data_IF_706013292736
#
_entry.id   IF_706013292736
#
_cell.length_a   1.000
_cell.length_b   1.000
_cell.length_c   1.000
_cell.angle_alpha   90.00
_cell.angle_beta   90.00
_cell.angle_gamma   90.00
#
_symmetry.space_group_name_H-M   'P 1'
#
loop_
_entity.id
_entity.type
_entity.pdbx_description
1 polymer ?
#
# COMPACT_ATOMS: atom_id res chain seq x y z
N UNK A 1 -19.01 1.49 10.69
CA UNK A 1 -18.68 3.08 10.09
C UNK A 1 -18.71 2.49 8.57
N UNK A 2 -19.11 2.86 7.73
CA UNK A 2 -18.52 2.03 6.36
C UNK A 2 -17.25 3.14 5.83
N UNK A 3 -15.93 2.14 5.41
CA UNK A 3 -14.90 2.96 5.33
C UNK A 3 -14.82 2.73 3.54
N UNK A 4 -14.28 3.90 2.97
CA UNK A 4 -14.07 3.88 1.24
C UNK A 4 -12.33 3.21 1.15
N UNK A 5 -12.12 2.23 0.74
CA UNK A 5 -10.64 1.77 0.56
C UNK A 5 -9.58 2.54 -0.88
N UNK A 6 -8.62 3.20 -0.71
CA UNK A 6 -8.03 3.67 -1.11
C UNK A 6 -6.52 3.19 -1.53
N UNK A 7 -5.64 3.44 -2.53
CA UNK A 7 -4.14 3.23 -1.87
C UNK A 7 -3.41 4.66 -2.35
N UNK A 8 -3.24 5.37 -0.87
CA UNK A 8 -2.30 6.35 -1.51
C UNK A 8 -1.00 6.10 -1.95
N UNK A 9 -0.41 7.11 -3.03
CA UNK A 9 1.23 7.21 -3.18
C UNK A 9 1.45 8.20 -2.63
N UNK A 10 2.09 8.25 -2.09
CA UNK A 10 3.31 8.64 -1.16
C UNK A 10 4.41 9.35 -1.44
N UNK A 11 5.00 8.77 -2.33
CA UNK A 11 6.40 9.04 -2.95
C UNK A 11 6.69 10.73 -3.00
N UNK A 12 7.76 11.36 -2.25
CA UNK A 12 8.15 12.66 -2.04
C UNK A 12 7.16 13.39 -1.49
N UNK A 13 5.67 12.56 -0.17
CA UNK A 13 4.70 13.35 0.37
C UNK A 13 5.30 13.07 1.70
N UNK A 14 5.58 14.40 2.09
CA UNK A 14 5.35 14.36 3.82
C UNK A 14 4.61 13.90 4.62
N UNK A 15 5.21 12.98 5.71
CA UNK A 15 4.39 12.56 6.82
C UNK A 15 5.21 12.64 8.15
N UNK A 16 4.27 13.22 8.94
CA UNK A 16 4.94 13.53 10.07
C UNK A 16 4.46 11.94 11.40
N UNK A 17 4.77 11.47 12.15
CA UNK A 17 4.53 10.48 13.13
C UNK A 17 4.98 11.13 14.44
N UNK A 18 4.19 11.21 15.40
CA UNK A 18 4.72 11.54 16.80
C UNK A 18 4.54 10.75 17.54
N UNK A 19 5.74 10.46 17.99
CA UNK A 19 6.19 9.36 19.44
C UNK A 19 6.95 8.64 18.54
N UNK A 20 8.30 7.63 19.60
CA UNK A 20 9.46 7.11 19.15
C UNK A 20 9.30 5.68 19.09
N UNK A 21 7.83 4.67 19.88
CA UNK A 21 8.12 3.71 20.48
C UNK A 21 8.14 2.25 18.52
N UNK A 22 7.58 1.59 19.17
CA UNK A 22 7.28 0.06 18.54
C UNK A 22 5.81 0.57 17.34
N UNK A 23 5.06 1.13 17.85
CA UNK A 23 3.84 0.74 16.75
C UNK A 23 4.39 2.48 15.75
N UNK A 24 4.91 3.51 16.54
CA UNK A 24 5.67 4.62 15.64
C UNK A 24 6.30 4.08 14.60
N UNK A 25 7.35 3.25 14.70
CA UNK A 25 8.69 2.63 14.05
C UNK A 25 7.73 1.68 13.00
N UNK A 26 6.95 0.80 13.24
CA UNK A 26 5.68 -0.11 12.47
C UNK A 26 5.77 0.89 11.29
N UNK A 27 5.18 2.05 11.70
CA UNK A 27 4.01 2.94 10.89
C UNK A 27 5.09 3.54 10.07
N UNK A 28 6.46 3.95 10.56
CA UNK A 28 7.36 5.16 9.61
C UNK A 28 8.27 3.69 8.94
N UNK A 29 8.61 2.87 8.93
CA UNK A 29 8.81 1.28 8.14
C UNK A 29 7.71 1.55 6.78
N UNK A 30 6.51 1.06 7.03
CA UNK A 30 5.92 1.29 5.70
C UNK A 30 5.57 2.70 5.43
N UNK A 31 6.31 3.63 5.52
CA UNK A 31 6.02 5.01 4.99
C UNK A 31 7.27 4.94 4.05
N UNK A 32 8.34 4.98 4.68
CA UNK A 32 9.36 4.98 4.04
C UNK A 32 9.20 3.90 2.85
N UNK A 33 9.19 2.82 3.02
CA UNK A 33 8.48 1.51 1.92
C UNK A 33 7.98 2.45 1.08
N UNK A 34 6.69 3.23 1.32
CA UNK A 34 5.66 3.70 0.05
C UNK A 34 6.91 5.08 -0.66
N UNK A 35 7.63 5.05 -0.32
CA UNK A 35 8.75 6.43 -0.66
C UNK A 35 8.50 7.74 -0.11
N UNK A 36 7.86 7.75 1.36
CA UNK A 36 7.05 8.80 1.85
C UNK A 36 8.45 9.69 2.19
N UNK A 37 8.86 10.87 2.97
CA UNK A 37 8.97 12.00 3.40
C UNK A 37 9.08 11.87 4.74
N UNK A 38 9.38 11.21 5.56
CA UNK A 38 8.93 10.71 7.33
C UNK A 38 9.58 11.59 7.94
N UNK A 39 8.88 12.13 8.98
CA UNK A 39 9.80 13.04 9.77
C UNK A 39 8.94 12.11 11.47
N UNK A 40 10.14 11.96 11.92
CA UNK A 40 9.52 11.40 13.55
C UNK A 40 9.97 12.39 14.21
N UNK A 41 8.91 12.62 15.45
CA UNK A 41 9.17 13.96 16.64
C UNK A 41 8.59 12.87 18.04
N UNK A 42 9.64 13.39 19.03
CA UNK A 42 9.38 12.07 19.97
C UNK A 42 10.68 13.01 21.17
N UNK A 43 10.30 13.38 22.63
CA UNK A 43 11.44 13.74 23.43
C UNK A 43 12.45 13.07 23.61
N UNK A 44 12.43 11.94 23.53
CA UNK A 44 12.96 10.45 23.54
C UNK A 44 13.13 9.83 22.19
N UNK A 45 14.21 9.82 21.96
CA UNK A 45 14.39 8.85 20.79
C UNK A 45 14.60 7.35 21.39
N UNK A 46 14.03 6.37 20.37
CA UNK A 46 13.34 5.20 20.36
C UNK A 46 13.38 4.41 18.54
N UNK A 47 12.86 3.08 18.60
CA UNK A 47 13.18 2.20 17.29
C UNK A 47 12.79 2.78 15.97
N UNK A 48 11.60 4.19 15.99
CA UNK A 48 11.51 4.78 14.89
C UNK A 48 12.52 5.90 14.82
N UNK A 49 13.05 6.41 15.69
CA UNK A 49 14.16 6.97 15.51
C UNK A 49 15.49 6.53 14.75
N UNK A 50 15.77 5.34 15.20
CA UNK A 50 17.13 4.49 14.19
C UNK A 50 16.52 4.26 13.08
N UNK A 51 15.16 4.34 12.07
CA UNK A 51 15.38 3.62 10.87
C UNK A 51 15.92 4.91 10.12
N UNK A 52 16.93 4.39 9.10
CA UNK A 52 16.81 4.99 7.87
C UNK A 52 16.21 5.26 7.06
N UNK A 53 16.59 6.92 6.84
CA UNK A 53 15.34 7.57 6.02
C UNK A 53 14.28 8.36 6.81
N UNK A 54 14.73 8.66 8.12
CA UNK A 54 13.65 9.28 8.97
C UNK A 54 14.33 10.33 9.49
N UNK A 55 13.64 11.54 9.20
CA UNK A 55 14.53 13.00 9.74
C UNK A 55 13.98 12.65 11.39
N UNK A 56 14.39 12.58 12.64
CA UNK A 56 14.16 12.40 13.88
C UNK A 56 14.59 14.19 14.13
N UNK A 57 13.26 14.39 15.27
CA UNK A 57 13.33 15.68 15.67
C UNK A 57 13.15 15.49 17.03
N UNK A 58 14.46 15.15 17.70
CA UNK A 58 14.28 15.10 19.45
C UNK A 58 13.30 16.33 20.24
N UNK A 59 12.24 16.40 20.42
CA UNK A 59 11.34 17.34 20.50
C UNK A 59 10.11 17.31 21.30
N UNK A 60 9.34 17.74 21.57
CA UNK A 60 8.07 17.72 22.48
C UNK A 60 7.16 18.32 21.35
N UNK A 61 6.03 17.56 20.93
CA UNK A 61 5.64 17.94 19.34
C UNK A 61 4.18 19.10 19.68
N UNK A 62 4.93 20.21 18.83
CA UNK A 62 4.35 21.51 18.17
C UNK A 62 3.24 21.25 17.14
N UNK A 63 2.31 22.35 16.85
CA UNK A 63 1.31 22.15 15.62
C UNK A 63 2.03 22.31 14.52
N UNK A 64 3.49 23.28 14.70
CA UNK A 64 4.15 23.44 13.55
C UNK A 64 5.31 22.19 12.90
N UNK A 65 4.91 21.41 13.41
CA UNK A 65 5.37 19.89 12.54
C UNK A 65 4.86 19.36 11.73
N UNK A 66 3.48 20.03 11.83
CA UNK A 66 2.39 19.20 10.73
C UNK A 66 2.69 20.66 9.56
N UNK A 67 3.43 21.47 8.72
CA UNK A 67 3.44 22.21 7.99
C UNK A 67 4.17 21.40 6.62
N UNK A 68 3.23 21.36 6.30
CA UNK A 68 3.47 20.85 4.72
C UNK A 68 2.89 19.28 4.52
N UNK A 69 2.88 18.50 5.63
CA UNK A 69 2.47 17.30 5.68
C UNK A 69 0.97 16.79 5.51
N UNK A 70 1.35 15.62 4.62
CA UNK A 70 0.21 14.88 3.87
C UNK A 70 -1.03 14.01 5.20
N UNK A 71 -0.26 13.85 5.93
CA UNK A 71 -0.89 12.60 6.73
C UNK A 71 0.22 12.99 8.30
N UNK A 72 -0.56 12.54 9.29
CA UNK A 72 0.19 12.60 10.57
C UNK A 72 -0.42 11.33 11.44
N UNK A 73 0.61 10.71 12.37
CA UNK A 73 0.60 9.63 12.34
C UNK A 73 0.60 10.01 14.22
N UNK A 74 -0.14 9.77 15.24
CA UNK A 74 -0.13 9.92 16.57
C UNK A 74 -0.24 8.97 17.13
N UNK A 75 1.17 8.32 17.57
CA UNK A 75 1.72 7.19 17.88
C UNK A 75 2.36 7.34 19.03
N UNK A 76 2.16 8.07 20.02
CA UNK A 76 2.21 8.31 21.79
C UNK A 76 1.63 7.30 22.33
N UNK A 77 2.35 7.20 23.78
CA UNK A 77 1.57 6.53 25.10
C UNK A 77 0.62 7.47 25.73
N UNK A 78 0.41 8.94 25.43
CA UNK A 78 -0.43 10.25 26.31
C UNK A 78 -1.50 10.29 24.75
N UNK A 79 -2.63 9.62 25.49
CA UNK A 79 -4.03 9.98 25.00
C UNK A 79 -4.00 11.73 24.75
N UNK A 80 -4.05 12.68 25.61
CA UNK A 80 -3.90 13.54 25.63
C UNK A 80 -3.13 14.54 24.11
N UNK A 81 -1.72 14.07 24.28
CA UNK A 81 -1.20 14.18 22.78
C UNK A 81 -1.51 13.89 21.70
N UNK A 82 -1.85 12.92 21.58
CA UNK A 82 -2.88 11.88 20.39
C UNK A 82 -3.66 12.96 20.15
N UNK A 83 -4.84 12.84 21.06
CA UNK A 83 -6.04 13.95 20.36
C UNK A 83 -5.06 15.48 20.53
N UNK A 84 -4.40 16.35 20.65
CA UNK A 84 -3.94 16.95 20.50
C UNK A 84 -3.29 17.17 19.08
N UNK A 85 -2.68 16.43 18.80
CA UNK A 85 -2.30 16.25 17.30
C UNK A 85 -3.07 15.96 16.11
N UNK A 86 -4.17 15.11 16.40
CA UNK A 86 -5.80 14.64 15.40
C UNK A 86 -6.53 16.36 15.34
N UNK A 87 -6.37 17.17 16.54
CA UNK A 87 -7.01 18.27 16.48
C UNK A 87 -6.40 19.51 15.60
N UNK A 88 -5.08 19.65 15.70
CA UNK A 88 -4.32 20.41 14.81
C UNK A 88 -4.28 19.77 13.81
N UNK A 89 -3.61 18.23 13.39
CA UNK A 89 -3.94 18.08 11.84
C UNK A 89 -5.22 18.73 11.53
N UNK A 90 -6.35 18.11 11.87
CA UNK A 90 -7.43 18.62 10.97
C UNK A 90 -7.55 19.68 10.84
N UNK A 91 -7.21 20.95 12.12
CA UNK A 91 -7.40 22.63 11.60
C UNK A 91 -6.30 22.79 10.86
N UNK A 92 -5.08 21.45 10.27
CA UNK A 92 -4.55 22.28 9.03
C UNK A 92 -4.70 21.77 7.26
N UNK A 93 -5.76 20.75 7.70
CA UNK A 93 -6.31 19.59 6.63
C UNK A 93 -4.96 18.63 6.36
N UNK A 94 -4.45 18.59 7.16
CA UNK A 94 -3.75 17.12 7.31
C UNK A 94 -4.84 15.94 7.64
N UNK A 95 -4.77 14.62 7.02
CA UNK A 95 -5.07 13.52 7.33
C UNK A 95 -4.81 12.72 8.75
N UNK A 96 -5.08 12.25 10.03
CA UNK A 96 -4.60 11.68 10.81
C UNK A 96 -4.83 10.69 11.02
N UNK A 97 -3.94 9.79 11.78
CA UNK A 97 -4.75 8.12 12.56
C UNK A 97 -3.91 8.60 13.78
N UNK A 98 -4.70 8.46 14.55
CA UNK A 98 -4.08 7.98 16.18
C UNK A 98 -4.57 6.08 16.60
N UNK A 99 -3.31 6.67 17.49
CA UNK A 99 -3.50 4.90 17.74
C UNK A 99 -3.85 5.05 18.75
N UNK A 100 -5.00 3.59 18.76
CA UNK A 100 -6.04 3.20 19.69
C UNK A 100 -6.87 4.27 19.59
N UNK A 101 -7.61 5.12 18.96
CA UNK A 101 -8.37 6.27 19.38
C UNK A 101 -9.06 6.00 17.58
N UNK A 102 -10.06 5.50 17.64
CA UNK A 102 -10.62 5.45 16.37
C UNK A 102 -11.56 6.59 16.20
N UNK A 103 -12.26 7.56 16.80
CA UNK A 103 -12.68 8.78 16.92
C UNK A 103 -12.07 9.90 16.56
N UNK A 104 -10.20 9.81 16.81
CA UNK A 104 -9.58 10.21 16.49
C UNK A 104 -8.92 10.24 15.07
N UNK A 105 -9.23 9.58 14.30
CA UNK A 105 -8.72 9.37 12.78
C UNK A 105 -9.64 9.27 11.69
N UNK A 106 -9.00 9.54 11.22
CA UNK A 106 -9.34 10.55 9.41
C UNK A 106 -9.94 9.20 8.54
N UNK A 107 -8.70 8.28 9.15
CA UNK A 107 -8.35 6.84 8.14
C UNK A 107 -8.20 6.17 8.94
N UNK A 108 -8.19 4.78 8.59
CA UNK A 108 -7.78 3.14 8.84
C UNK A 108 -6.55 2.65 7.96
N UNK A 109 -5.39 2.42 9.34
CA UNK A 109 -4.55 1.66 8.24
C UNK A 109 -4.75 -0.04 8.68
N UNK A 110 -4.62 -0.73 6.78
CA UNK A 110 -4.89 -2.03 7.14
C UNK A 110 -4.27 -2.79 7.34
N UNK A 111 -4.32 -4.00 7.43
CA UNK A 111 -3.39 -4.80 7.65
C UNK A 111 -2.98 -5.37 6.03
N UNK A 112 -1.67 -5.49 5.81
CA UNK A 112 -1.14 -5.45 4.59
C UNK A 112 -0.13 -6.21 4.23
N UNK A 113 -0.38 -7.23 3.04
CA UNK A 113 0.87 -8.04 2.51
C UNK A 113 1.23 -7.51 1.53
N UNK A 114 2.45 -7.33 1.19
CA UNK A 114 2.96 -6.92 -0.08
C UNK A 114 4.21 -7.79 -0.69
N UNK A 115 3.68 -7.88 -2.29
CA UNK A 115 5.32 -8.61 -3.19
C UNK A 115 5.00 -7.51 -4.28
N UNK A 116 6.25 -7.05 -4.44
CA UNK A 116 6.57 -6.11 -5.63
C UNK A 116 5.15 -5.43 -5.69
N UNK A 117 4.75 -4.99 -6.81
CA UNK A 117 3.56 -4.01 -6.93
C UNK A 117 2.61 -4.67 -6.18
N UNK A 118 2.25 -6.07 -6.14
CA UNK A 118 0.65 -6.32 -5.91
C UNK A 118 0.91 -5.99 -4.25
N UNK A 119 -0.12 -5.17 -3.59
CA UNK A 119 -0.75 -4.87 -2.16
C UNK A 119 -2.13 -5.63 -2.02
N UNK A 120 -1.96 -6.55 -1.07
CA UNK A 120 -3.46 -7.15 -0.43
C UNK A 120 -3.41 -5.85 1.01
N UNK A 121 -4.50 -5.63 1.36
CA UNK A 121 -5.51 -4.79 2.52
C UNK A 121 -6.53 -5.69 2.80
N UNK A 122 -5.99 -5.96 4.43
CA UNK A 122 -7.41 -5.75 4.84
C UNK A 122 -7.72 -4.70 6.20
N UNK A 123 -8.90 -4.43 5.93
CA UNK A 123 -9.23 -3.60 6.62
C UNK A 123 -10.95 -4.06 7.43
N UNK A 124 -10.90 -3.80 8.93
CA UNK A 124 -12.19 -3.89 9.52
C UNK A 124 -12.71 -2.85 10.39
N UNK A 125 -12.72 -1.95 9.65
CA UNK A 125 -12.90 -0.35 9.92
C UNK A 125 -12.53 -0.21 11.57
N UNK A 126 -11.59 -0.84 12.19
CA UNK A 126 -11.10 -0.66 13.26
C UNK A 126 -12.02 -1.74 14.57
N UNK A 127 -12.34 -2.56 14.06
CA UNK A 127 -13.62 -3.04 14.61
C UNK A 127 -12.85 -4.12 15.20
N UNK A 128 -12.06 -5.13 14.36
CA UNK A 128 -11.78 -6.34 14.40
C UNK A 128 -10.03 -6.55 14.28
N UNK A 129 -9.39 -5.92 14.69
CA UNK A 129 -7.73 -5.64 14.46
C UNK A 129 -6.97 -7.42 13.98
N UNK A 130 -7.36 -8.08 15.08
CA UNK A 130 -6.93 -9.65 14.91
C UNK A 130 -7.33 -10.44 13.84
N UNK A 131 -8.78 -10.20 13.83
CA UNK A 131 -9.41 -10.84 12.39
C UNK A 131 -8.65 -10.10 10.99
N UNK A 132 -8.46 -8.64 11.03
CA UNK A 132 -7.49 -8.35 9.92
C UNK A 132 -6.62 -8.83 9.53
N UNK A 133 -6.15 -9.12 10.72
CA UNK A 133 -4.44 -9.76 10.45
C UNK A 133 -4.30 -11.21 9.75
N UNK A 134 -4.96 -11.92 10.54
CA UNK A 134 -5.37 -13.37 10.09
C UNK A 134 -6.01 -13.58 8.95
N UNK A 135 -7.34 -12.68 8.38
CA UNK A 135 -7.75 -12.71 6.95
C UNK A 135 -6.52 -12.31 5.84
N UNK A 136 -5.25 -11.19 6.63
CA UNK A 136 -4.28 -10.88 5.87
C UNK A 136 -3.28 -11.87 5.40
N UNK A 137 -3.20 -12.72 6.42
CA UNK A 137 -2.33 -13.48 6.41
C UNK A 137 -2.79 -15.48 4.95
N UNK A 138 -4.34 -15.62 5.71
CA UNK A 138 -4.95 -16.20 4.52
C UNK A 138 -5.07 -16.32 3.21
N UNK A 139 -5.09 -14.96 2.79
CA UNK A 139 -4.66 -14.60 1.63
C UNK A 139 -3.59 -14.28 1.06
N UNK A 140 -2.46 -13.60 1.55
CA UNK A 140 -1.19 -13.69 1.21
C UNK A 140 -0.46 -15.74 1.07
N UNK A 141 -1.34 -16.25 1.77
CA UNK A 141 -0.84 -17.78 1.52
C UNK A 141 -1.45 -18.16 0.36
N UNK A 142 -2.87 -17.66 -0.15
CA UNK A 142 -3.42 -18.31 -1.40
C UNK A 142 -3.00 -18.09 -2.58
N UNK A 143 -2.03 -16.68 -2.56
CA UNK A 143 -1.69 -15.58 -3.45
C UNK A 143 -0.42 -17.20 -4.17
N UNK A 144 -0.31 -17.01 -5.60
CA UNK A 144 0.53 -18.03 -6.41
C UNK A 144 2.38 -17.34 -5.86
N UNK A 145 2.96 -17.87 -5.96
CA UNK A 145 4.55 -17.84 -5.56
C UNK A 145 5.28 -16.71 -6.43
N UNK A 146 6.28 -15.76 -6.18
CA UNK A 146 6.36 -15.14 -7.38
C UNK A 146 5.45 -13.85 -7.61
N UNK A 147 3.92 -13.62 -7.32
CA UNK A 147 3.37 -12.87 -7.58
C UNK A 147 3.55 -11.60 -8.01
N UNK A 148 4.76 -10.71 -6.93
CA UNK A 148 5.11 -9.54 -7.79
C UNK A 148 6.13 -9.36 -8.66
N UNK A 149 6.59 -10.55 -9.29
CA UNK A 149 7.28 -10.75 -9.97
C UNK A 149 6.16 -11.13 -11.12
N UNK A 150 5.83 -11.91 -11.28
CA UNK A 150 4.57 -12.31 -12.03
C UNK A 150 3.87 -10.87 -12.75
N UNK A 151 3.44 -9.66 -11.46
CA UNK A 151 2.50 -8.66 -11.82
C UNK A 151 3.44 -7.66 -12.26
N UNK A 152 5.05 -7.77 -12.67
CA UNK A 152 6.09 -6.69 -13.31
C UNK A 152 6.15 -7.20 -14.68
N UNK A 153 6.13 -8.94 -14.89
CA UNK A 153 6.80 -9.11 -16.07
C UNK A 153 5.05 -8.81 -17.21
N UNK A 154 4.28 -9.04 -16.57
CA UNK A 154 2.91 -8.14 -17.09
C UNK A 154 3.05 -7.05 -17.47
N UNK A 155 3.68 -6.10 -16.55
CA UNK A 155 3.85 -4.70 -16.76
C UNK A 155 4.59 -4.21 -17.85
N UNK A 156 5.60 -4.90 -18.09
CA UNK A 156 6.43 -5.27 -19.38
C UNK A 156 5.82 -5.31 -20.07
N UNK A 157 4.66 -6.71 -20.69
CA UNK A 157 4.17 -6.40 -21.56
C UNK A 157 2.94 -5.04 -22.19
N UNK A 158 2.78 -4.77 -21.09
CA UNK A 158 1.74 -3.71 -21.39
C UNK A 158 1.90 -2.58 -22.48
N UNK A 159 2.68 -1.94 -23.23
CA UNK A 159 2.99 -0.98 -24.41
C UNK A 159 2.69 -1.84 -25.83
N UNK A 160 2.75 -3.49 -25.53
CA UNK A 160 2.67 -4.14 -26.96
C UNK A 160 1.18 -4.86 -26.61
N UNK A 161 0.57 -4.93 -25.63
CA UNK A 161 -0.94 -5.57 -25.37
C UNK A 161 -1.85 -4.12 -25.57
N UNK A 162 -1.22 -2.53 -25.74
CA UNK A 162 -2.11 -2.19 -25.99
C UNK A 162 -2.99 -1.52 -27.40
N UNK A 163 -1.52 -1.84 -28.22
CA UNK A 163 -1.54 -1.81 -29.76
C UNK A 163 -1.92 -3.52 -30.16
N UNK A 164 -2.18 -4.76 -29.87
CA UNK A 164 -2.41 -5.94 -30.17
C UNK A 164 -3.35 -5.93 -30.41
N UNK A 165 -4.90 -5.20 -30.25
CA UNK A 165 -5.93 -5.45 -30.30
C UNK A 165 -7.12 -3.99 -30.81
N UNK A 166 -7.60 -3.84 -31.88
CA UNK A 166 -8.39 -2.62 -32.10
C UNK A 166 -9.25 -2.38 -31.31
N UNK A 167 -10.17 -3.40 -30.26
CA UNK A 167 -11.23 -2.98 -29.73
C UNK A 167 -10.65 -2.90 -28.28
N UNK A 168 -11.46 -2.31 -27.44
CA UNK A 168 -10.97 -2.44 -25.90
C UNK A 168 -11.30 -3.85 -25.15
N UNK A 169 -12.52 -4.13 -25.63
CA UNK A 169 -13.16 -5.33 -25.03
C UNK A 169 -11.92 -6.29 -25.88
N UNK A 170 -11.48 -6.54 -26.88
CA UNK A 170 -10.36 -7.27 -27.52
C UNK A 170 -9.13 -7.56 -26.63
N UNK A 171 -8.90 -5.87 -26.05
CA UNK A 171 -7.49 -5.79 -25.33
C UNK A 171 -8.19 -6.44 -23.99
N UNK A 172 -8.49 -6.49 -23.17
CA UNK A 172 -9.32 -6.69 -22.13
C UNK A 172 -9.89 -8.45 -22.14
N UNK A 173 -10.33 -8.86 -22.95
CA UNK A 173 -9.98 -10.51 -23.10
C UNK A 173 -8.59 -11.26 -23.13
N UNK A 174 -7.83 -10.36 -23.81
CA UNK A 174 -6.38 -11.02 -24.01
C UNK A 174 -5.23 -10.63 -22.72
N UNK A 175 -5.67 -9.42 -21.79
CA UNK A 175 -5.27 -8.93 -20.14
C UNK A 175 -5.79 -10.00 -19.44
N UNK A 176 -7.32 -10.62 -19.39
CA UNK A 176 -7.17 -11.72 -18.77
C UNK A 176 -7.11 -13.20 -19.07
N UNK A 177 -6.98 -13.04 -19.81
CA UNK A 177 -6.15 -14.46 -20.58
C UNK A 177 -4.78 -14.70 -19.93
N UNK A 178 -3.78 -13.41 -20.03
CA UNK A 178 -1.96 -13.41 -19.46
C UNK A 178 -2.18 -13.62 -18.03
N UNK A 179 -3.07 -12.89 -17.62
CA UNK A 179 -3.19 -12.66 -16.04
C UNK A 179 -4.07 -13.95 -15.11
N UNK A 180 -5.04 -14.64 -16.50
CA UNK A 180 -5.68 -16.14 -15.31
C UNK A 180 -4.42 -16.77 -15.64
N UNK A 181 -4.74 -18.52 -15.12
CA UNK A 181 -3.89 -19.60 -14.63
C UNK A 181 -3.71 -19.71 -16.18
N UNK A 182 -3.59 -19.63 -16.81
CA UNK A 182 -2.53 -20.11 -18.23
C UNK A 182 -1.26 -19.16 -18.61
N UNK A 183 -1.21 -17.92 -18.07
CA UNK A 183 0.00 -16.96 -17.97
C UNK A 183 0.18 -17.18 -16.25
N UNK A 184 -0.54 -17.38 -15.50
CA UNK A 184 0.54 -17.54 -14.17
C UNK A 184 1.31 -19.54 -14.91
N UNK A 185 0.96 -20.40 -15.32
CA UNK A 185 1.53 -21.36 -15.76
C UNK A 185 2.46 -21.26 -16.28
N UNK A 186 2.51 -20.63 -17.37
CA UNK A 186 3.66 -19.98 -18.49
C UNK A 186 4.44 -18.93 -17.66
N UNK A 187 4.37 -18.49 -16.51
CA UNK A 187 5.22 -17.49 -16.00
C UNK A 187 6.50 -18.47 -15.12
N UNK A 188 5.55 -19.33 -14.44
CA UNK A 188 5.95 -20.19 -13.38
C UNK A 188 6.87 -21.32 -13.94
N UNK A 189 6.53 -21.74 -15.33
CA UNK A 189 7.61 -22.67 -15.76
C UNK A 189 8.43 -21.98 -16.28
N UNK A 190 8.32 -20.60 -17.30
CA UNK A 190 9.56 -20.37 -17.75
C UNK A 190 9.97 -18.48 -17.49
N UNK A 191 9.47 -18.31 -16.64
CA UNK A 191 9.10 -16.81 -16.15
C UNK A 191 8.61 -15.69 -17.45
N UNK A 192 9.20 -14.87 -17.15
CA UNK A 192 9.20 -13.55 -18.30
C UNK A 192 9.16 -13.73 -19.83
N UNK A 193 9.73 -14.51 -19.98
CA UNK A 193 10.53 -14.89 -21.65
C UNK A 193 8.84 -16.18 -21.72
N UNK A 194 8.49 -16.81 -21.46
CA UNK A 194 7.77 -17.72 -21.06
C UNK A 194 6.07 -17.36 -21.43
N UNK A 195 5.93 -16.09 -20.62
CA UNK A 195 5.01 -15.57 -20.54
C UNK A 195 4.96 -14.31 -21.57
N UNK A 196 6.24 -13.73 -22.32
CA UNK A 196 5.93 -13.09 -23.59
C UNK A 196 5.64 -14.19 -24.50
N UNK A 197 6.16 -15.19 -24.85
CA UNK A 197 6.03 -16.04 -25.86
C UNK A 197 4.37 -16.25 -26.04
N UNK A 198 3.61 -16.62 -24.96
CA UNK A 198 2.26 -16.76 -24.59
C UNK A 198 1.55 -15.65 -24.76
N UNK A 199 1.92 -14.15 -25.04
CA UNK A 199 1.41 -13.29 -25.10
C UNK A 199 1.42 -13.08 -26.84
N UNK A 200 2.64 -13.36 -27.31
CA UNK A 200 2.67 -13.25 -28.92
C UNK A 200 1.87 -14.66 -29.74
N UNK A 201 2.04 -15.34 -28.76
CA UNK A 201 0.69 -16.74 -29.43
C UNK A 201 -0.73 -16.07 -29.37
N UNK A 202 -1.21 -15.10 -28.31
CA UNK A 202 -2.72 -15.37 -27.88
C UNK A 202 -2.73 -13.72 -28.73
N UNK A 203 -1.68 -12.91 -29.39
CA UNK A 203 -1.77 -11.62 -29.96
C UNK A 203 -1.91 -12.35 -31.42
N UNK A 204 -1.37 -13.35 -31.99
CA UNK A 204 -1.50 -13.58 -33.27
C UNK A 204 -3.07 -14.36 -33.97
N UNK A 205 -3.71 -15.16 -32.50
CA UNK A 205 -4.90 -15.45 -32.75
C UNK A 205 -6.03 -14.73 -33.10
N UNK A 206 -7.04 -15.14 -33.98
CA UNK A 206 -8.00 -14.06 -33.96
C UNK A 206 -9.17 -13.93 -32.75
N UNK A 207 -9.57 -13.15 -32.45
CA UNK A 207 -9.83 -12.61 -31.05
C UNK A 207 -11.27 -13.78 -31.10
N UNK A 208 -11.09 -14.42 -29.81
CA UNK A 208 -12.40 -15.24 -29.49
C UNK A 208 -13.86 -14.58 -29.24
N UNK A 209 -14.94 -14.70 -30.27
CA UNK A 209 -16.02 -14.04 -30.29
C UNK A 209 -17.08 -14.31 -29.08
N UNK A 210 -17.81 -12.91 -28.75
CA UNK A 210 -18.45 -13.04 -27.57
C UNK A 210 -18.95 -14.57 -27.45
N UNK A 211 -18.60 -14.76 -25.85
CA UNK A 211 -19.48 -16.33 -25.49
C UNK A 211 -21.31 -15.78 -25.57
N UNK A 212 -21.76 -16.86 -26.37
CA UNK A 212 -23.58 -16.84 -26.30
C UNK A 212 -23.89 -17.27 -25.01
#
# INVERSE_FOLDING_TARGET
>A
MRTYPVMLKLSGQRVLVVGAGAVAERRARGLLAAGAEVTVVAPTPGPAAELAGVNFIQNAYSPAHLAGCRLAFACTSSRQVNAAVAADARAAGVWVNAADQPEDCDFFSAATFADGAVVVAVGTGGAAPGLAGQLRRQLADALPPDVGAFAAALAELRPTLQHARATAAGRHALWQELAGPAGQQAFADGGPAALAELADTLIAQPPKGPSA
#
